data_IF_931360858480
#
_entry.id   IF_931360858480
#
_cell.length_a   1.000
_cell.length_b   1.000
_cell.length_c   1.000
_cell.angle_alpha   90.00
_cell.angle_beta   90.00
_cell.angle_gamma   90.00
#
_symmetry.space_group_name_H-M   'P 1'
#
loop_
_entity.id
_entity.type
_entity.pdbx_description
1 polymer ?
#
# COMPACT_ATOMS: atom_id res chain seq x y z
N UNK A 1 0.32 -11.84 -16.65
CA UNK A 1 0.27 -12.25 -18.29
C UNK A 1 -0.32 -11.90 -18.95
N UNK A 2 -1.90 -12.10 -19.15
CA UNK A 2 -2.66 -11.33 -20.07
C UNK A 2 -2.34 -9.67 -20.26
N UNK A 3 -2.19 -8.96 -19.55
CA UNK A 3 -1.87 -7.44 -19.59
C UNK A 3 -0.48 -7.62 -20.51
N UNK A 4 0.30 -8.02 -20.05
CA UNK A 4 1.42 -8.24 -20.76
C UNK A 4 1.26 -8.55 -22.25
N UNK A 5 0.86 -9.63 -22.50
CA UNK A 5 0.35 -9.87 -23.84
C UNK A 5 -0.33 -8.83 -25.05
N UNK A 6 -1.54 -8.20 -23.98
CA UNK A 6 -2.40 -6.64 -24.81
C UNK A 6 -1.62 -5.80 -25.18
N UNK A 7 -0.49 -5.54 -24.04
CA UNK A 7 0.68 -4.83 -24.19
C UNK A 7 1.22 -4.58 -25.10
N UNK A 8 1.71 -5.84 -26.19
CA UNK A 8 1.96 -6.50 -27.68
C UNK A 8 1.18 -6.33 -28.31
N UNK A 9 0.06 -6.02 -28.53
CA UNK A 9 -1.24 -6.23 -28.94
C UNK A 9 -1.75 -7.39 -29.36
N UNK A 10 -1.40 -8.48 -28.50
CA UNK A 10 -1.50 -10.09 -28.81
C UNK A 10 -2.74 -10.34 -27.34
N UNK A 11 -3.66 -10.97 -28.25
CA UNK A 11 -5.28 -11.91 -27.33
C UNK A 11 -3.95 -12.61 -26.74
N UNK A 12 -4.86 -12.87 -24.95
CA UNK A 12 -4.65 -13.39 -23.90
C UNK A 12 -4.90 -15.25 -24.41
N UNK A 13 -4.42 -16.18 -24.44
CA UNK A 13 -5.08 -17.04 -24.42
C UNK A 13 -5.80 -18.41 -23.44
N UNK A 14 -6.20 -17.38 -22.39
CA UNK A 14 -6.96 -17.44 -21.08
C UNK A 14 -7.72 -16.65 -20.61
N UNK A 15 -8.96 -17.00 -20.04
CA UNK A 15 -9.87 -16.02 -19.44
C UNK A 15 -8.98 -15.14 -17.80
N UNK A 16 -9.15 -13.70 -17.93
CA UNK A 16 -8.68 -13.02 -17.34
C UNK A 16 -9.60 -11.85 -16.69
N UNK A 17 -9.22 -11.09 -15.58
CA UNK A 17 -10.07 -10.14 -14.73
C UNK A 17 -10.24 -8.88 -15.83
N UNK A 18 -9.49 -8.54 -16.92
CA UNK A 18 -9.73 -7.60 -18.15
C UNK A 18 -11.11 -8.51 -18.86
N UNK A 19 -11.65 -9.68 -18.78
CA UNK A 19 -12.68 -10.21 -19.93
C UNK A 19 -13.88 -9.69 -19.16
N UNK A 20 -14.16 -9.13 -18.08
CA UNK A 20 -15.38 -8.79 -17.79
C UNK A 20 -16.16 -7.38 -18.49
N UNK A 21 -17.36 -7.51 -18.42
CA UNK A 21 -17.70 -6.49 -19.17
C UNK A 21 -17.03 -5.33 -18.70
N UNK A 22 -17.06 -5.19 -17.70
CA UNK A 22 -16.73 -3.38 -17.37
C UNK A 22 -14.78 -3.32 -17.50
N UNK A 23 -14.57 -3.96 -17.87
CA UNK A 23 -12.99 -3.97 -18.41
C UNK A 23 -12.73 -4.01 -19.72
N UNK A 24 -13.40 -4.07 -20.71
CA UNK A 24 -13.50 -4.23 -22.05
C UNK A 24 -12.71 -3.31 -22.81
N UNK A 25 -13.60 -1.71 -22.37
CA UNK A 25 -12.92 -0.79 -22.92
C UNK A 25 -11.59 -0.68 -22.60
N UNK A 26 -11.10 -1.00 -21.31
CA UNK A 26 -9.21 -0.99 -20.87
C UNK A 26 -8.69 -2.00 -21.67
N UNK A 27 -9.35 -2.95 -22.07
CA UNK A 27 -9.15 -4.35 -22.83
C UNK A 27 -8.49 -4.11 -24.09
N UNK A 28 -9.70 -3.16 -24.51
CA UNK A 28 -9.24 -2.95 -25.83
C UNK A 28 -8.48 -2.05 -26.44
N UNK A 29 -8.30 -0.86 -25.22
CA UNK A 29 -7.29 0.05 -25.39
C UNK A 29 -5.85 -0.51 -25.39
N UNK A 30 -5.48 -1.22 -24.35
CA UNK A 30 -4.34 -1.80 -23.61
C UNK A 30 -3.98 -2.64 -25.41
N UNK A 31 -4.97 -3.10 -25.77
CA UNK A 31 -4.27 -4.06 -26.62
C UNK A 31 -4.10 -3.63 -28.15
N UNK A 32 -4.82 -2.10 -28.41
CA UNK A 32 -4.91 -1.28 -29.54
C UNK A 32 -3.14 -0.26 -29.39
N UNK A 33 -3.07 -0.01 -28.33
CA UNK A 33 -2.09 1.37 -28.10
C UNK A 33 -1.94 1.00 -26.67
N UNK A 34 -1.23 0.08 -26.55
CA UNK A 34 -0.12 -0.78 -25.95
C UNK A 34 0.35 0.20 -23.98
N UNK A 35 1.55 0.23 -24.45
CA UNK A 35 2.27 1.25 -23.11
C UNK A 35 1.22 2.46 -22.85
N UNK A 36 0.81 3.38 -24.39
CA UNK A 36 0.31 4.50 -24.62
C UNK A 36 -1.38 4.43 -23.49
N UNK A 37 -2.09 3.79 -23.78
CA UNK A 37 -3.26 3.33 -22.93
C UNK A 37 -3.16 2.93 -21.56
N UNK A 38 -1.64 2.51 -20.91
CA UNK A 38 -1.40 1.80 -19.98
C UNK A 38 -1.21 3.38 -18.94
N UNK A 39 -0.50 4.34 -19.44
CA UNK A 39 0.04 5.73 -19.54
C UNK A 39 -1.06 6.44 -19.29
N UNK A 40 -2.11 6.54 -19.76
CA UNK A 40 -3.18 7.29 -20.21
C UNK A 40 -4.48 6.77 -18.90
N UNK A 41 -4.34 5.54 -18.86
CA UNK A 41 -5.39 4.86 -17.93
C UNK A 41 -4.64 5.68 -16.48
N UNK A 42 -3.65 5.19 -15.93
CA UNK A 42 -3.14 5.23 -15.17
C UNK A 42 -2.90 6.90 -14.77
N UNK A 43 -2.78 7.72 -15.70
CA UNK A 43 -2.65 9.23 -15.09
C UNK A 43 -4.32 9.75 -15.41
N UNK A 44 -5.20 9.15 -15.88
CA UNK A 44 -6.59 9.34 -15.54
C UNK A 44 -6.90 8.83 -13.93
N UNK A 45 -6.44 7.57 -13.78
CA UNK A 45 -7.28 6.87 -12.12
C UNK A 45 -6.27 6.97 -11.34
N UNK A 46 -5.24 7.97 -11.52
CA UNK A 46 -3.66 7.88 -10.36
C UNK A 46 -3.03 6.65 -10.16
N UNK A 47 -1.80 6.30 -9.74
CA UNK A 47 -1.26 5.33 -9.28
C UNK A 47 -1.76 4.88 -7.38
N UNK A 48 -2.31 6.40 -7.09
CA UNK A 48 -2.51 6.08 -5.54
C UNK A 48 -4.10 5.63 -5.41
N UNK A 49 -4.21 4.43 -4.68
CA UNK A 49 -5.71 4.17 -4.30
C UNK A 49 -5.71 4.75 -3.07
N UNK A 50 -7.50 4.61 -2.46
CA UNK A 50 -7.62 5.56 -0.92
C UNK A 50 -8.03 3.68 -0.29
N UNK A 51 -7.02 3.25 0.30
CA UNK A 51 -7.85 2.20 1.35
C UNK A 51 -8.54 2.65 2.13
N UNK A 52 -9.51 2.34 3.18
CA UNK A 52 -9.45 2.36 4.37
C UNK A 52 -8.70 2.90 5.52
N UNK A 53 -7.53 1.66 5.61
CA UNK A 53 -6.27 1.73 6.86
C UNK A 53 -5.44 2.61 6.35
N UNK A 54 -4.80 2.63 5.30
CA UNK A 54 -2.95 3.86 5.15
C UNK A 54 -3.99 5.05 4.30
N UNK A 55 -5.29 4.91 4.05
CA UNK A 55 -6.27 6.21 2.98
C UNK A 55 -5.27 6.78 1.94
N UNK A 56 -4.29 6.45 1.43
CA UNK A 56 -3.76 6.52 0.50
C UNK A 56 -2.52 5.69 0.49
N UNK A 57 -2.70 4.99 -0.76
CA UNK A 57 -1.38 3.64 -1.19
C UNK A 57 -1.27 3.34 -2.35
N UNK A 58 0.05 3.55 -2.53
CA UNK A 58 0.56 2.19 -3.90
C UNK A 58 0.53 1.29 -4.40
N UNK A 59 -0.51 0.37 -4.95
CA UNK A 59 -0.76 -0.84 -4.67
C UNK A 59 0.23 -1.53 -5.86
N UNK A 60 1.00 -3.10 -5.23
CA UNK A 60 1.90 -3.50 -6.27
C UNK A 60 0.96 -4.68 -6.50
N UNK A 61 1.53 -5.68 -7.90
CA UNK A 61 0.75 -7.00 -8.18
C UNK A 61 0.60 -8.37 -6.82
N UNK A 62 -0.47 -8.68 -7.16
CA UNK A 62 -0.42 -10.10 -6.70
C UNK A 62 0.57 -10.88 -6.64
N UNK A 63 1.21 -10.92 -7.75
CA UNK A 63 2.09 -11.57 -8.35
C UNK A 63 3.60 -11.43 -7.57
N UNK A 64 3.75 -10.31 -7.17
CA UNK A 64 4.61 -9.92 -6.49
C UNK A 64 4.75 -10.38 -4.77
N UNK A 65 3.29 -10.60 -4.01
CA UNK A 65 3.31 -11.15 -2.97
C UNK A 65 4.21 -12.62 -2.93
N UNK A 66 4.72 -12.93 -1.77
CA UNK A 66 4.99 -14.21 -1.85
C UNK A 66 4.41 -14.28 0.33
N UNK A 67 2.85 -14.41 0.05
CA UNK A 67 2.51 -14.92 1.30
C UNK A 67 2.86 -16.08 1.84
N UNK A 68 3.48 -15.82 3.46
CA UNK A 68 3.16 -16.90 4.18
C UNK A 68 1.91 -17.39 4.66
N UNK A 69 1.58 -18.39 4.99
CA UNK A 69 0.18 -18.86 4.93
C UNK A 69 -0.52 -18.46 5.97
N UNK A 70 0.23 -17.95 6.91
CA UNK A 70 -1.18 -16.57 7.73
C UNK A 70 -1.42 -15.62 6.88
N UNK A 71 -0.35 -15.17 6.15
CA UNK A 71 -0.57 -13.77 5.64
C UNK A 71 -1.63 -14.41 4.54
N UNK A 72 -1.99 -15.31 4.03
CA UNK A 72 -2.88 -15.69 2.94
C UNK A 72 -4.32 -16.12 3.46
N UNK A 73 -4.15 -16.80 4.40
CA UNK A 73 -5.66 -16.83 5.41
C UNK A 73 -6.27 -15.55 5.67
N UNK A 74 -5.56 -14.50 6.04
CA UNK A 74 -6.07 -13.59 7.04
C UNK A 74 -5.67 -12.25 6.17
N UNK A 75 -5.57 -12.04 5.13
CA UNK A 75 -5.16 -11.03 4.13
C UNK A 75 -6.14 -9.89 4.25
N UNK A 76 -6.49 -9.05 4.05
CA UNK A 76 -7.80 -8.39 4.89
C UNK A 76 -7.63 -7.37 2.87
N UNK A 77 -6.73 -7.95 2.11
CA UNK A 77 -6.73 -7.41 0.58
C UNK A 77 -7.88 -8.28 0.31
N UNK A 78 -7.35 -9.57 0.14
CA UNK A 78 -8.17 -10.77 -0.52
C UNK A 78 -9.49 -10.99 0.21
N UNK A 79 -10.11 -10.83 1.82
CA UNK A 79 -11.29 -10.62 2.02
C UNK A 79 -11.82 -9.26 1.63
N UNK A 80 -11.47 -8.45 1.57
CA UNK A 80 -11.71 -6.89 1.02
C UNK A 80 -11.85 -6.99 -0.10
N UNK A 81 -12.17 -4.92 -0.54
CA UNK A 81 -12.44 -4.66 -1.94
C UNK A 81 -11.08 -5.32 -3.15
N UNK A 82 -9.70 -5.17 -2.49
CA UNK A 82 -8.70 -6.08 -3.45
C UNK A 82 -9.38 -6.96 -4.40
N UNK A 83 -10.01 -8.33 -3.84
CA UNK A 83 -10.43 -8.94 -5.09
C UNK A 83 -11.52 -8.40 -5.74
N UNK A 84 -12.23 -7.47 -5.91
CA UNK A 84 -12.61 -6.87 -7.68
C UNK A 84 -11.95 -6.62 -8.53
N UNK A 85 -12.03 -7.01 -9.56
CA UNK A 85 -10.97 -7.17 -11.00
C UNK A 85 -10.95 -5.38 -11.17
N UNK A 86 -11.31 -4.57 -10.87
CA UNK A 86 -11.18 -3.34 -10.79
C UNK A 86 -9.40 -3.43 -10.36
N UNK A 87 -9.85 -3.68 -8.93
CA UNK A 87 -8.71 -3.65 -8.41
C UNK A 87 -6.98 -4.06 -8.30
N UNK A 88 -7.43 -5.68 -8.91
CA UNK A 88 -6.59 -6.41 -9.45
C UNK A 88 -6.01 -5.77 -10.45
N UNK A 89 -7.07 -5.09 -11.47
CA UNK A 89 -6.26 -4.88 -12.86
C UNK A 89 -5.06 -3.68 -12.32
N UNK A 90 -5.74 -2.43 -11.61
CA UNK A 90 -5.20 -1.65 -11.33
C UNK A 90 -3.96 -1.74 -10.59
N UNK A 91 -3.50 -2.71 -9.36
CA UNK A 91 -2.58 -3.17 -8.98
C UNK A 91 -1.43 -3.79 -9.99
N UNK A 92 -1.70 -4.82 -10.97
CA UNK A 92 -0.71 -5.17 -11.74
C UNK A 92 -0.55 -4.16 -12.94
N UNK A 93 -1.60 -2.94 -13.36
CA UNK A 93 -0.84 -1.86 -13.92
C UNK A 93 -0.10 -1.22 -13.71
N UNK A 94 -0.38 -0.93 -12.34
CA UNK A 94 1.02 0.03 -11.77
C UNK A 94 1.92 -0.39 -11.53
N UNK A 95 1.97 -2.24 -11.15
CA UNK A 95 3.55 -2.72 -11.14
C UNK A 95 3.56 -2.86 -12.57
N UNK A 96 3.18 -3.01 -13.46
CA UNK A 96 4.09 -3.07 -14.98
C UNK A 96 4.83 -1.58 -15.21
N UNK A 97 3.64 -0.42 -14.76
CA UNK A 97 4.17 0.78 -15.10
C UNK A 97 5.11 1.43 -14.50
N UNK A 98 4.91 1.34 -13.21
CA UNK A 98 6.76 1.16 -12.13
C UNK A 98 7.59 0.64 -12.41
N UNK A 99 7.62 -0.33 -12.95
CA UNK A 99 8.75 -1.10 -12.95
C UNK A 99 9.66 -0.96 -14.67
N UNK A 100 8.37 -0.38 -15.49
CA UNK A 100 9.09 0.28 -16.44
C UNK A 100 9.23 1.64 -16.87
N UNK A 101 8.70 2.67 -16.24
CA UNK A 101 8.72 3.91 -16.32
C UNK A 101 8.61 4.36 -14.58
N UNK A 102 9.82 3.92 -13.99
CA UNK A 102 10.03 4.57 -12.51
C UNK A 102 10.03 5.71 -12.50
N UNK A 103 10.68 6.86 -12.97
CA UNK A 103 10.49 7.86 -13.09
C UNK A 103 9.52 8.93 -12.83
N UNK A 104 8.75 8.35 -14.36
CA UNK A 104 6.94 8.46 -14.73
C UNK A 104 6.22 8.72 -13.68
N UNK A 105 6.26 7.41 -13.23
CA UNK A 105 5.15 7.11 -12.11
C UNK A 105 5.57 7.69 -10.97
N UNK A 106 6.71 7.69 -10.55
CA UNK A 106 6.82 8.91 -9.43
C UNK A 106 6.73 10.26 -9.21
N UNK A 107 7.35 10.63 -10.37
CA UNK A 107 6.36 11.94 -10.87
C UNK A 107 4.77 11.92 -10.90
N UNK A 108 3.92 11.25 -11.12
CA UNK A 108 2.65 11.04 -10.95
C UNK A 108 2.24 10.96 -9.55
N UNK A 109 2.83 9.91 -8.29
CA UNK A 109 2.61 9.97 -7.64
C UNK A 109 3.28 10.93 -6.76
N UNK A 110 4.28 11.45 -7.10
CA UNK A 110 4.95 12.58 -5.89
C UNK A 110 3.44 13.60 -6.27
N UNK A 111 3.33 14.28 -7.45
CA UNK A 111 2.09 15.25 -7.72
C UNK A 111 0.95 14.69 -7.58
N UNK A 112 0.70 13.99 -7.59
CA UNK A 112 -0.64 13.55 -6.36
C UNK A 112 -0.65 13.67 -4.78
N UNK A 113 0.37 12.70 -4.51
CA UNK A 113 0.14 12.56 -3.06
C UNK A 113 0.54 14.65 -2.45
N UNK A 114 1.42 15.56 -2.92
CA UNK A 114 1.62 16.81 -2.74
C UNK A 114 0.39 17.93 -2.74
N UNK A 115 -0.64 17.11 -3.22
CA UNK A 115 -1.98 17.95 -3.42
C UNK A 115 -2.67 16.94 -2.02
N UNK A 116 -2.26 16.07 -1.00
CA UNK A 116 -3.07 15.91 -0.11
C UNK A 116 -2.73 16.38 1.31
N UNK A 117 -3.63 16.44 2.51
CA UNK A 117 -3.56 17.05 3.85
C UNK A 117 -2.22 16.01 4.28
N UNK A 118 -2.17 14.49 4.19
CA UNK A 118 -1.37 13.70 4.75
C UNK A 118 0.37 14.02 4.43
N UNK A 119 0.84 14.61 3.00
CA UNK A 119 1.80 15.21 2.64
C UNK A 119 2.24 16.57 3.36
N UNK A 120 1.20 17.30 3.71
CA UNK A 120 1.72 18.56 4.33
C UNK A 120 1.93 18.12 5.68
N UNK A 121 1.15 17.30 6.33
CA UNK A 121 1.37 16.86 7.65
C UNK A 121 2.42 15.78 8.42
N UNK A 122 4.14 16.08 7.28
CA UNK A 122 5.36 15.48 6.74
C UNK A 122 4.53 13.65 7.11
N UNK A 123 3.85 12.85 6.53
CA UNK A 123 3.42 11.45 6.01
C UNK A 123 4.21 10.55 5.42
N UNK A 124 4.54 9.79 5.65
CA UNK A 124 5.01 8.76 4.18
C UNK A 124 3.71 8.32 3.83
N UNK A 125 3.92 8.49 2.08
CA UNK A 125 2.67 7.31 1.78
C UNK A 125 3.26 6.23 1.80
N UNK A 126 2.38 4.85 1.80
CA UNK A 126 2.00 3.77 2.31
C UNK A 126 2.64 3.20 0.84
N UNK A 127 3.34 2.43 0.56
CA UNK A 127 3.27 1.18 -0.53
C UNK A 127 2.86 -0.48 -0.23
N UNK A 128 2.56 -0.86 -0.27
CA UNK A 128 1.86 -2.14 -0.73
C UNK A 128 0.90 -2.44 0.38
N UNK A 129 -0.35 -2.32 0.44
CA UNK A 129 -1.37 -2.29 0.86
C UNK A 129 -1.98 -3.32 0.68
N UNK A 130 -1.70 -3.47 -0.80
CA UNK A 130 -1.85 -5.14 -1.78
C UNK A 130 -0.39 -4.80 -2.60
N UNK A 131 0.32 -6.55 -2.88
CA UNK A 131 1.04 -6.80 -3.47
C UNK A 131 2.14 -6.97 -2.53
N UNK A 132 3.70 -6.88 -2.82
CA UNK A 132 4.69 -6.84 -2.11
C UNK A 132 6.05 -5.50 -3.26
N UNK A 133 6.79 -5.15 -2.77
CA UNK A 133 8.43 -4.86 -3.65
C UNK A 133 9.08 -5.76 -4.09
N UNK A 134 9.67 -5.10 -5.08
CA UNK A 134 10.46 -5.84 -5.19
C UNK A 134 11.97 -5.06 -5.69
N UNK A 135 13.35 -5.36 -6.25
CA UNK A 135 14.20 -4.93 -6.50
C UNK A 135 14.19 -3.72 -7.46
N UNK A 136 13.11 -3.92 -8.42
CA UNK A 136 12.68 -3.17 -9.41
C UNK A 136 12.02 -1.97 -9.09
N UNK A 137 11.26 -2.20 -7.98
CA UNK A 137 10.37 -1.01 -7.58
C UNK A 137 11.62 0.46 -6.46
N UNK A 138 13.11 -0.44 -6.26
CA UNK A 138 13.59 0.39 -5.99
C UNK A 138 13.88 1.89 -6.93
N UNK A 139 14.55 1.85 -8.04
CA UNK A 139 14.28 3.30 -8.94
C UNK A 139 13.38 4.15 -8.40
N UNK A 140 11.76 3.45 -8.37
CA UNK A 140 10.50 4.34 -7.83
C UNK A 140 11.03 4.67 -6.65
N UNK A 141 10.87 4.42 -5.87
CA UNK A 141 11.40 4.48 -4.18
C UNK A 141 12.05 5.33 -4.32
N UNK A 142 13.49 5.71 -4.65
CA UNK A 142 14.86 6.84 -4.96
C UNK A 142 14.18 7.71 -5.57
N UNK A 143 13.40 7.88 -6.34
CA UNK A 143 12.92 8.73 -7.34
C UNK A 143 11.70 9.54 -6.39
N UNK A 144 11.11 8.82 -5.80
CA UNK A 144 9.71 8.88 -4.72
C UNK A 144 10.68 10.50 -3.69
N UNK A 145 12.13 9.25 -3.07
CA UNK A 145 12.22 10.33 -1.92
C UNK A 145 12.97 11.77 -2.54
N UNK A 146 13.80 12.00 -3.96
CA UNK A 146 14.50 12.58 -4.54
C UNK A 146 13.38 13.60 -4.83
N UNK A 147 12.27 13.17 -5.17
CA UNK A 147 10.76 14.37 -4.87
C UNK A 147 10.38 14.52 -3.95
N UNK A 148 10.87 14.51 -2.43
CA UNK A 148 10.53 14.76 -1.26
C UNK A 148 9.48 13.96 -0.68
N UNK A 149 9.02 12.48 -1.18
CA UNK A 149 8.10 11.65 -0.61
C UNK A 149 8.60 10.70 -0.10
N UNK A 150 8.36 10.39 1.28
CA UNK A 150 8.80 9.33 2.02
C UNK A 150 8.01 7.95 1.99
N UNK A 151 8.28 7.34 1.91
CA UNK A 151 7.69 6.09 1.29
C UNK A 151 7.55 4.89 3.08
N UNK A 152 6.36 4.00 2.85
CA UNK A 152 5.88 3.50 4.21
C UNK A 152 5.70 1.54 3.97
N UNK A 153 6.71 0.97 3.70
CA UNK A 153 6.98 -0.06 2.73
C UNK A 153 6.83 -1.48 4.35
N UNK A 154 6.07 -2.13 3.93
CA UNK A 154 6.09 -3.59 5.16
C UNK A 154 6.16 -4.33 3.94
N UNK A 155 7.43 -5.21 4.20
CA UNK A 155 8.08 -6.21 3.01
C UNK A 155 8.62 -7.55 3.44
N UNK A 156 8.24 -8.79 3.37
CA UNK A 156 8.57 -10.15 3.04
C UNK A 156 10.13 -10.24 2.56
N UNK A 157 10.72 -9.30 1.78
CA UNK A 157 12.00 -9.16 1.15
C UNK A 157 12.80 -8.61 1.97
N UNK A 158 13.65 -9.11 2.85
CA UNK A 158 15.12 -8.70 3.08
C UNK A 158 15.68 -8.20 3.01
N UNK A 159 16.47 -8.58 1.41
CA UNK A 159 17.34 -7.74 0.46
C UNK A 159 17.31 -6.48 -0.05
N UNK A 160 15.62 -6.52 -0.47
CA UNK A 160 14.68 -5.64 -1.06
C UNK A 160 14.75 -4.40 -0.14
N UNK A 161 14.02 -4.43 1.03
CA UNK A 161 14.41 -3.60 2.35
C UNK A 161 15.52 -3.11 2.86
N UNK A 162 16.65 -3.96 2.58
CA UNK A 162 17.91 -3.17 3.16
C UNK A 162 18.60 -1.51 1.73
N UNK A 163 18.19 -2.10 0.86
CA UNK A 163 17.96 -1.40 -0.37
C UNK A 163 17.33 0.08 -0.09
N UNK A 164 16.29 -0.22 0.65
CA UNK A 164 14.91 1.01 0.84
C UNK A 164 16.44 2.45 1.27
N UNK A 165 15.82 3.71 0.96
CA UNK A 165 16.58 4.44 2.01
C UNK A 165 15.86 4.53 3.07
N UNK A 166 16.94 4.63 4.41
CA UNK A 166 16.95 4.80 5.26
C UNK A 166 15.85 6.21 6.23
N UNK A 167 15.32 7.22 4.93
CA UNK A 167 14.40 8.15 4.91
C UNK A 167 13.24 7.68 4.84
N UNK A 168 12.86 6.35 5.24
CA UNK A 168 11.73 5.55 4.71
C UNK A 168 11.14 4.77 6.16
N UNK A 169 10.01 4.81 6.37
CA UNK A 169 9.96 3.49 6.72
C UNK A 169 9.79 2.38 6.53
N UNK A 170 10.82 1.18 6.63
CA UNK A 170 10.49 0.07 6.36
C UNK A 170 10.66 -0.78 7.55
N UNK A 171 10.01 -1.64 7.30
CA UNK A 171 9.93 -3.19 8.16
C UNK A 171 9.46 -4.34 7.61
N UNK A 172 10.48 -5.48 8.04
CA UNK A 172 10.44 -7.19 7.93
C UNK A 172 9.02 -7.53 8.32
N UNK A 173 7.99 -7.58 7.55
CA UNK A 173 6.78 -8.46 7.48
C UNK A 173 6.89 -10.35 7.96
N UNK A 174 6.49 -9.90 9.32
CA UNK A 174 6.30 -11.41 9.84
C UNK A 174 5.07 -11.59 10.33
N UNK A 175 4.94 -13.38 10.60
CA UNK A 175 3.70 -13.45 11.11
C UNK A 175 4.26 -15.15 11.97
N UNK A 176 3.49 -16.17 12.70
CA UNK A 176 3.88 -17.31 13.34
C UNK A 176 3.92 -18.40 12.43
N UNK A 177 4.08 -18.16 11.05
CA UNK A 177 4.63 -19.17 10.19
C UNK A 177 5.92 -18.98 9.23
N UNK A 178 6.37 -17.61 9.98
CA UNK A 178 7.94 -17.23 9.30
C UNK A 178 8.58 -16.70 10.33
N UNK A 179 8.52 -16.74 11.84
CA UNK A 179 9.01 -16.24 12.76
C UNK A 179 11.09 -16.12 12.08
N UNK A 180 11.31 -17.66 12.03
CA UNK A 180 12.57 -17.45 11.96
C UNK A 180 13.35 -16.88 10.59
N UNK A 181 12.70 -15.64 9.71
CA UNK A 181 12.82 -15.00 8.87
C UNK A 181 13.54 -13.58 9.26
N UNK A 182 12.89 -13.01 10.68
CA UNK A 182 13.58 -11.92 11.87
C UNK A 182 14.53 -12.77 12.81
N UNK A 183 14.72 -13.63 12.86
CA UNK A 183 15.99 -14.47 13.03
C UNK A 183 17.13 -14.44 12.78
N UNK A 184 17.05 -14.92 10.98
CA UNK A 184 18.25 -14.47 9.96
C UNK A 184 18.25 -12.83 9.43
N UNK A 185 17.45 -12.63 9.93
CA UNK A 185 17.66 -10.74 9.62
C UNK A 185 17.39 -9.92 10.92
N UNK A 186 18.66 -9.81 12.05
CA UNK A 186 18.27 -9.29 13.21
C UNK A 186 18.46 -8.16 13.03
N UNK A 187 19.12 -7.43 11.63
CA UNK A 187 19.21 -5.99 11.42
C UNK A 187 17.88 -4.77 10.94
N UNK A 188 16.71 -5.89 10.51
CA UNK A 188 15.78 -5.26 10.61
C UNK A 188 14.81 -5.20 11.30
N UNK A 189 14.24 -4.45 11.24
CA UNK A 189 12.78 -3.89 12.74
C UNK A 189 11.73 -5.19 11.71
N UNK A 190 10.87 -5.25 12.53
CA UNK A 190 9.82 -6.32 12.37
C UNK A 190 8.24 -5.59 12.37
N UNK A 191 7.65 -5.75 11.59
CA UNK A 191 5.90 -5.72 11.49
C UNK A 191 5.38 -7.05 11.96
N UNK A 192 4.89 -7.54 13.08
CA UNK A 192 4.38 -9.14 13.18
C UNK A 192 2.68 -8.87 13.28
N UNK A 193 2.31 -9.90 12.35
CA UNK A 193 1.06 -9.98 12.26
C UNK A 193 0.82 -11.19 13.64
N UNK A 194 -0.39 -11.35 14.45
CA UNK A 194 -0.48 -11.58 15.34
C UNK A 194 -1.50 -11.92 15.76
N UNK A 195 -1.51 -13.49 16.08
CA UNK A 195 -2.63 -14.47 16.80
C UNK A 195 -3.08 -14.79 17.98
N UNK A 196 -1.82 -14.75 18.79
CA UNK A 196 -1.74 -14.93 20.67
C UNK A 196 -1.24 -16.34 20.95
N UNK A 197 -0.42 -16.17 20.28
CA UNK A 197 0.12 -18.12 20.77
C UNK A 197 1.09 -17.74 22.06
N UNK A 198 1.17 -19.17 22.44
CA UNK A 198 2.05 -18.99 23.08
C UNK A 198 3.62 -19.26 23.27
N UNK A 199 3.70 -19.79 21.66
CA UNK A 199 4.91 -19.91 20.85
C UNK A 199 5.61 -17.86 20.32
N UNK A 200 4.61 -17.51 19.66
CA UNK A 200 4.69 -16.03 19.63
C UNK A 200 4.71 -14.92 20.62
N UNK A 201 4.61 -15.23 21.95
CA UNK A 201 4.77 -14.65 23.15
C UNK A 201 5.98 -15.08 23.81
N UNK A 202 6.51 -16.10 23.35
CA UNK A 202 7.50 -16.59 23.53
C UNK A 202 8.68 -15.64 22.75
N UNK A 203 8.39 -16.01 21.73
CA UNK A 203 9.30 -15.17 20.36
C UNK A 203 9.48 -13.58 20.12
N UNK A 204 8.35 -12.79 20.92
CA UNK A 204 8.30 -11.57 21.35
C UNK A 204 9.00 -11.52 22.53
N UNK A 205 9.44 -12.26 23.70
CA UNK A 205 9.98 -11.58 24.60
C UNK A 205 11.51 -11.64 24.23
N UNK A 206 11.49 -12.27 23.39
CA UNK A 206 13.02 -12.62 23.17
C UNK A 206 13.67 -12.06 22.00
N UNK A 207 12.51 -11.44 21.12
CA UNK A 207 13.18 -10.10 20.20
C UNK A 207 12.45 -8.99 20.52
N UNK A 208 12.32 -8.55 21.82
CA UNK A 208 11.23 -7.41 22.14
C UNK A 208 12.14 -6.06 21.49
N UNK A 209 13.36 -5.78 21.12
CA UNK A 209 13.96 -4.80 20.64
C UNK A 209 13.63 -4.57 19.35
N UNK A 210 13.57 -5.82 18.56
CA UNK A 210 13.34 -5.76 16.86
C UNK A 210 11.92 -5.33 16.42
N UNK A 211 10.88 -5.52 17.01
CA UNK A 211 9.19 -5.61 17.48
C UNK A 211 9.60 -3.98 17.10
N UNK A 212 8.87 -3.28 16.02
CA UNK A 212 8.54 -2.13 15.61
C UNK A 212 6.51 -1.91 15.94
N UNK A 213 6.00 -3.03 14.91
CA UNK A 213 4.52 -2.67 15.08
C UNK A 213 3.91 -4.12 15.14
N UNK A 214 2.72 -4.45 15.88
CA UNK A 214 2.21 -5.28 16.17
C UNK A 214 1.01 -4.93 15.76
N UNK A 215 0.56 -6.39 14.71
CA UNK A 215 -0.69 -6.17 14.09
C UNK A 215 -1.90 -7.18 14.21
N UNK A 216 -2.67 -7.15 15.59
CA UNK A 216 -3.56 -8.33 15.68
C UNK A 216 -4.73 -8.78 14.93
N UNK A 217 -4.49 -9.94 14.42
CA UNK A 217 -5.53 -10.34 13.26
C UNK A 217 -6.77 -10.25 12.98
N UNK A 218 -7.49 -9.22 11.53
CA UNK A 218 -8.89 -8.93 11.71
C UNK A 218 -9.27 -9.78 10.40
N UNK A 219 -10.02 -10.63 10.84
CA UNK A 219 -10.63 -11.76 10.12
C UNK A 219 -12.10 -12.59 10.44
N UNK A 220 -11.67 -12.46 11.40
CA UNK A 220 -13.03 -13.72 12.24
C UNK A 220 -13.95 -12.59 12.87
N UNK A 221 -15.08 -12.97 12.54
CA UNK A 221 -16.46 -12.01 12.23
C UNK A 221 -17.10 -12.97 13.45
N UNK A 222 -18.14 -12.27 14.35
CA UNK A 222 -18.67 -12.26 15.43
C UNK A 222 -18.25 -12.50 17.30
N UNK A 223 -18.94 -12.50 17.82
CA UNK A 223 -18.83 -12.66 19.04
C UNK A 223 -17.40 -13.57 19.86
N UNK A 224 -17.21 -14.54 18.90
CA UNK A 224 -16.47 -15.60 19.35
C UNK A 224 -14.88 -15.23 19.10
N UNK A 225 -15.03 -14.51 17.70
CA UNK A 225 -13.94 -14.22 17.02
C UNK A 225 -13.43 -12.91 17.47
N UNK A 226 -14.17 -11.90 18.37
CA UNK A 226 -13.84 -10.80 18.84
C UNK A 226 -13.47 -10.99 20.52
N UNK A 227 -14.06 -11.77 21.18
CA UNK A 227 -13.51 -12.52 22.37
C UNK A 227 -12.04 -12.87 22.37
N UNK A 228 -12.16 -14.08 21.41
CA UNK A 228 -10.37 -14.63 21.06
C UNK A 228 -8.96 -13.59 20.64
N UNK A 229 -9.93 -12.59 20.33
CA UNK A 229 -8.83 -11.21 19.89
C UNK A 229 -8.69 -10.56 21.30
N UNK A 230 -9.46 -9.87 22.04
CA UNK A 230 -9.34 -9.59 23.06
C UNK A 230 -8.37 -10.35 24.00
N UNK A 231 -8.79 -11.65 24.49
CA UNK A 231 -7.67 -12.76 24.92
C UNK A 231 -6.00 -12.16 24.30
N UNK A 232 -5.87 -12.49 22.86
CA UNK A 232 -4.85 -12.62 22.39
C UNK A 232 -4.19 -11.04 22.92
N UNK A 233 -4.84 -9.75 22.42
CA UNK A 233 -4.00 -8.47 23.00
C UNK A 233 -3.75 -8.47 24.21
N UNK A 234 -4.77 -9.43 25.09
CA UNK A 234 -4.41 -8.96 26.13
C UNK A 234 -3.07 -9.79 26.53
N UNK A 235 -2.38 -10.49 25.93
CA UNK A 235 -1.22 -11.42 26.17
C UNK A 235 -0.03 -10.58 25.44
N UNK A 236 -0.39 -9.82 24.87
CA UNK A 236 0.71 -8.86 24.35
C UNK A 236 1.41 -8.39 25.82
N UNK A 237 3.16 -8.98 25.73
CA UNK A 237 4.18 -8.20 26.64
C UNK A 237 3.78 -6.55 27.18
N UNK A 238 4.18 -6.71 28.41
CA UNK A 238 3.69 -5.01 28.96
C UNK A 238 4.92 -4.57 28.17
N UNK A 239 5.72 -4.60 28.02
CA UNK A 239 6.90 -3.42 27.22
C UNK A 239 6.78 -3.56 25.58
N UNK A 240 5.61 -4.36 25.44
CA UNK A 240 5.82 -4.25 23.92
C UNK A 240 4.18 -3.42 23.21
N UNK A 241 3.62 -3.40 24.72
CA UNK A 241 1.90 -2.88 24.51
C UNK A 241 1.86 -1.90 23.62
N UNK A 242 3.00 -0.67 23.19
CA UNK A 242 3.14 0.22 22.48
C UNK A 242 3.23 0.52 21.11
N UNK A 243 4.02 -0.75 21.01
CA UNK A 243 3.81 -1.39 19.64
C UNK A 243 2.60 -1.65 18.61
N UNK A 244 1.49 -1.80 19.58
CA UNK A 244 0.08 -2.45 18.97
C UNK A 244 -0.42 -1.72 18.52
N UNK A 245 -0.56 -1.72 17.08
CA UNK A 245 -1.64 -1.32 16.08
C UNK A 245 -2.79 -0.97 16.81
N UNK A 246 -3.24 0.10 16.95
CA UNK A 246 -4.79 0.31 17.44
C UNK A 246 -6.00 0.53 17.04
N UNK A 247 -5.89 0.66 15.41
CA UNK A 247 -7.03 0.08 14.46
C UNK A 247 -7.41 -1.56 14.62
N UNK A 248 -6.39 -2.29 14.80
CA UNK A 248 -6.31 -3.77 14.82
C UNK A 248 -6.37 -4.31 16.30
N UNK A 249 -6.16 -3.62 17.20
CA UNK A 249 -6.68 -3.95 18.44
C UNK A 249 -7.36 -3.23 19.01
N UNK A 250 -8.62 -2.50 18.15
CA UNK A 250 -9.86 -2.09 18.00
C UNK A 250 -10.50 -1.30 18.93
N UNK A 251 -8.94 -0.36 19.80
CA UNK A 251 -8.71 0.59 20.14
C UNK A 251 -9.31 1.87 19.57
N UNK A 252 -9.23 2.21 18.36
CA UNK A 252 -9.55 3.06 17.90
C UNK A 252 -10.36 2.14 16.08
N UNK A 253 -11.03 2.81 15.71
CA UNK A 253 -12.26 2.62 14.94
C UNK A 253 -11.69 3.40 13.55
N UNK A 254 -11.66 3.10 12.21
CA UNK A 254 -11.56 3.69 10.80
C UNK A 254 -12.79 4.15 10.76
N UNK A 255 -13.11 5.39 10.91
CA UNK A 255 -14.62 6.18 10.59
C UNK A 255 -14.75 7.01 9.80
N UNK A 256 -16.00 7.36 9.15
CA UNK A 256 -16.39 8.28 8.53
C UNK A 256 -16.62 10.07 9.36
N UNK A 257 -15.88 11.27 9.07
CA UNK A 257 -16.16 12.43 9.67
C UNK A 257 -14.93 12.52 10.84
N UNK A 258 -15.17 13.69 11.90
CA UNK A 258 -13.55 14.74 12.14
C UNK A 258 -13.20 14.14 13.27
N UNK A 259 -12.95 13.34 13.86
CA UNK A 259 -11.93 12.35 14.29
C UNK A 259 -11.66 10.61 14.17
N UNK A 260 -11.12 10.45 13.20
CA UNK A 260 -10.90 9.30 12.81
C UNK A 260 -8.92 8.78 13.05
N UNK A 261 -9.32 7.25 12.80
CA UNK A 261 -7.91 7.01 13.56
C UNK A 261 -7.29 5.91 11.79
N UNK A 262 -6.33 6.33 11.64
CA UNK A 262 -5.70 5.92 10.13
C UNK A 262 -4.31 5.64 10.30
N UNK A 263 -3.61 4.77 9.28
CA UNK A 263 -2.19 4.42 9.47
C UNK A 263 -1.61 6.03 9.67
N UNK A 264 -1.70 6.80 9.07
CA UNK A 264 -0.94 8.02 9.05
C UNK A 264 -0.80 8.83 10.30
N UNK A 265 -2.14 8.73 11.17
CA UNK A 265 -2.09 9.22 12.87
C UNK A 265 -0.90 8.05 13.09
N UNK A 266 -0.65 6.49 12.70
CA UNK A 266 0.40 6.20 13.54
C UNK A 266 1.71 6.49 13.12
N UNK A 267 2.32 7.56 11.78
CA UNK A 267 3.14 8.32 11.80
C UNK A 267 3.05 9.72 12.19
N UNK A 268 2.91 9.83 13.16
CA UNK A 268 2.66 11.35 14.09
C UNK A 268 4.00 11.97 13.98
N UNK A 269 3.89 13.14 13.24
CA UNK A 269 5.69 13.67 13.38
C UNK A 269 6.64 12.89 12.63
N UNK A 270 6.17 12.56 11.49
CA UNK A 270 7.31 11.36 10.71
C UNK A 270 8.15 10.22 12.00
N UNK A 271 7.16 9.81 12.62
CA UNK A 271 6.83 8.59 12.75
C UNK A 271 7.32 7.97 14.79
N UNK A 272 6.45 9.42 15.21
CA UNK A 272 5.69 9.22 16.59
C UNK A 272 4.32 8.68 16.88
N UNK A 273 4.37 7.32 16.27
CA UNK A 273 3.30 6.78 16.84
C UNK A 273 3.68 5.25 16.66
N UNK A 274 2.92 4.20 16.50
CA UNK A 274 3.04 2.72 16.62
C UNK A 274 4.61 2.63 16.26
N UNK A 275 5.36 3.34 15.27
CA UNK A 275 6.59 3.26 15.03
C UNK A 275 7.77 3.95 15.74
N UNK A 276 7.31 3.65 17.24
CA UNK A 276 8.69 4.08 17.91
C UNK A 276 9.78 4.18 18.18
N UNK A 277 10.93 5.28 17.81
CA UNK A 277 11.94 5.45 16.93
C UNK A 277 12.24 5.42 15.93
N UNK A 278 11.37 4.90 15.12
CA UNK A 278 11.71 5.10 13.61
C UNK A 278 10.96 6.34 13.66
N UNK A 279 11.87 7.27 13.96
CA UNK A 279 11.88 8.56 13.55
C UNK A 279 11.96 9.28 12.78
N UNK A 280 12.18 9.84 11.24
CA UNK A 280 12.58 10.25 10.78
C UNK A 280 13.29 11.84 11.13
N UNK A 281 13.81 12.07 11.69
CA UNK A 281 14.41 13.40 12.55
C UNK A 281 15.35 13.66 11.52
N UNK A 282 15.85 13.02 10.96
CA UNK A 282 16.89 13.58 9.88
C UNK A 282 16.57 13.70 8.57
N UNK A 283 14.84 14.14 8.03
CA UNK A 283 14.12 14.30 7.36
C UNK A 283 14.50 15.96 6.44
N UNK A 284 15.70 16.57 7.64
CA UNK A 284 15.83 18.30 7.14
C UNK A 284 16.64 18.62 5.68
N UNK A 285 16.84 17.46 4.72
CA UNK A 285 17.06 17.61 3.51
C UNK A 285 16.62 16.83 2.80
N UNK A 286 15.04 16.83 2.21
CA UNK A 286 14.55 16.41 1.02
C UNK A 286 14.35 17.81 0.09
N UNK A 287 14.88 19.00 0.50
CA UNK A 287 14.61 20.55 -0.62
C UNK A 287 14.99 20.37 -1.76
N UNK A 288 14.56 19.46 -2.75
CA UNK A 288 14.78 20.30 -4.19
C UNK A 288 13.80 21.16 -4.47
N UNK A 289 14.00 22.69 -5.16
CA UNK A 289 13.25 23.17 -6.06
C UNK A 289 12.43 22.94 -6.91
N UNK A 290 11.26 22.96 -7.03
CA UNK A 290 10.04 22.75 -7.78
C UNK A 290 10.28 23.27 -9.33
N UNK A 291 10.61 22.20 -10.04
CA UNK A 291 10.22 22.69 -11.89
C UNK A 291 9.20 23.15 -12.16
N UNK A 292 8.81 24.45 -12.93
CA UNK A 292 7.71 25.20 -13.07
C UNK A 292 6.49 24.14 -13.39
N UNK A 293 5.35 24.22 -12.83
CA UNK A 293 4.31 23.08 -13.57
C UNK A 293 3.78 23.62 -14.76
N UNK A 294 3.62 22.27 -15.64
CA UNK A 294 2.58 22.73 -17.14
C UNK A 294 1.55 23.18 -17.00
N UNK A 295 1.25 24.23 -17.63
CA UNK A 295 0.03 25.56 -17.23
C UNK A 295 -1.10 25.10 -17.45
N UNK A 296 -2.38 25.79 -16.25
CA UNK A 296 -3.31 25.49 -15.69
C UNK A 296 -4.46 25.36 -16.69
N UNK A 297 -3.94 25.59 -18.32
CA UNK A 297 -4.96 25.84 -19.22
C UNK A 297 -5.90 24.30 -19.63
N UNK A 298 -4.66 22.96 -19.71
CA UNK A 298 -4.56 22.27 -20.43
C UNK A 298 -4.75 21.11 -18.88
N UNK A 299 -4.35 21.10 -18.14
CA UNK A 299 -5.33 20.54 -17.00
C UNK A 299 -7.04 20.75 -17.08
N UNK A 300 -7.69 22.14 -16.92
CA UNK A 300 -8.77 22.32 -17.02
C UNK A 300 -9.76 21.87 -18.17
N UNK A 301 -8.91 21.72 -19.51
CA UNK A 301 -9.53 20.82 -20.25
C UNK A 301 -9.86 19.31 -20.12
N UNK A 302 -8.87 18.50 -19.47
CA UNK A 302 -8.92 17.30 -19.07
C UNK A 302 -10.06 17.08 -18.12
N UNK A 303 -10.41 18.12 -17.52
CA UNK A 303 -11.05 18.19 -16.09
C UNK A 303 -12.69 17.86 -17.02
N UNK A 304 -12.96 18.43 -17.55
CA UNK A 304 -14.09 19.10 -18.61
C UNK A 304 -14.28 17.34 -19.06
N UNK A 305 -13.58 16.92 -19.84
CA UNK A 305 -13.81 16.11 -20.51
C UNK A 305 -14.08 14.97 -19.80
N UNK A 306 -13.37 15.09 -18.58
CA UNK A 306 -13.77 14.26 -16.99
C UNK A 306 -14.96 14.09 -16.52
N UNK A 307 -15.07 15.22 -16.33
CA UNK A 307 -16.59 15.47 -15.54
C UNK A 307 -17.64 15.40 -16.68
N UNK A 308 -17.50 15.17 -18.42
CA UNK A 308 -18.69 15.32 -18.85
C UNK A 308 -18.60 13.09 -19.28
N UNK A 309 -17.45 12.72 -18.98
CA UNK A 309 -17.33 11.37 -18.76
C UNK A 309 -17.88 10.28 -17.64
N UNK A 310 -17.98 11.53 -16.55
CA UNK A 310 -18.55 10.91 -14.72
C UNK A 310 -20.13 10.82 -15.15
N UNK A 311 -20.38 12.18 -15.65
CA UNK A 311 -21.87 12.45 -15.92
C UNK A 311 -22.39 11.95 -16.80
N UNK A 312 -22.08 11.18 -17.94
CA UNK A 312 -22.61 9.85 -18.72
C UNK A 312 -22.61 8.48 -18.06
N UNK A 313 -22.13 8.37 -16.40
CA UNK A 313 -22.31 7.50 -15.76
C UNK A 313 -23.50 6.97 -15.38
N UNK A 314 -24.37 5.84 -15.00
CA UNK A 314 -25.77 5.58 -14.50
C UNK A 314 -25.55 5.54 -12.59
N UNK A 315 -26.46 5.82 -12.51
CA UNK A 315 -26.61 6.19 -10.67
C UNK A 315 -25.46 5.17 -10.19
N UNK A 316 -25.36 3.73 -10.37
CA UNK A 316 -25.03 2.25 -9.99
C UNK A 316 -23.59 2.76 -9.81
N UNK A 317 -22.80 3.14 -11.07
CA UNK A 317 -21.51 3.31 -11.50
C UNK A 317 -20.84 4.54 -10.87
N UNK A 318 -21.40 5.57 -10.62
CA UNK A 318 -21.49 6.37 -9.80
C UNK A 318 -21.27 6.36 -8.50
N UNK A 319 -22.11 5.26 -7.40
CA UNK A 319 -22.02 4.63 -6.48
C UNK A 319 -20.92 3.74 -6.49
N UNK A 320 -20.29 3.08 -7.17
CA UNK A 320 -19.02 2.34 -7.16
C UNK A 320 -17.27 3.18 -7.35
N UNK A 321 -17.99 3.96 -7.71
CA UNK A 321 -16.57 5.04 -8.30
C UNK A 321 -16.31 6.27 -7.15
N UNK A 322 -17.49 6.29 -5.97
CA UNK A 322 -17.41 6.73 -4.53
C UNK A 322 -16.83 6.14 -3.77
#
# INVERSE_FOLDING_TARGET
VAILRLLEGKEPGFKSTLDAPQAQKLRTALKNHGLDALRAYLGAKSLIGHPGKPVNAVNSSFLNCEPSRNCAKYCYATGGRYMYAVNINKGELASIFVERFPQEAAEMVASDYKAMPEYHADKALRLFDKGDGSMKWLPFVEELNRRGVRAHIFSKRPEFLRRVPDGNVRLLSIDQTNLEMADENPDLQVAMVYEGTDEEITWMNAHAEQIQVILPIMGEKGAAAAERKQAAVAKIPKQLRKNKCPIDAEVKTIASGNVKWDCTRCDKGGGVGCYNAQTTKQSKSLTVPFPQMVEKAERAGIVTELEEFYDGLTGRERELLS
#
